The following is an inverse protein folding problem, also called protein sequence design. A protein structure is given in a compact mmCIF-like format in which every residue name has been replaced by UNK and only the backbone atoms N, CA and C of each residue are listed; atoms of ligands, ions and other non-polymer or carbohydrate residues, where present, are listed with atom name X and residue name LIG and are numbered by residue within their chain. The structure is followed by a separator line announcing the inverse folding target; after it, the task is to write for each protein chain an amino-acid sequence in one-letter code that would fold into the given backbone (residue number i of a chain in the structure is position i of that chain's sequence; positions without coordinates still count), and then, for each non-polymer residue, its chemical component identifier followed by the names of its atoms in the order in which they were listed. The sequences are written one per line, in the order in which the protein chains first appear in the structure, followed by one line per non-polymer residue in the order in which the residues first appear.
data_IF_702519206717
#
_entry.id   IF_702519206717
#
_cell.length_a   1.000
_cell.length_b   1.000
_cell.length_c   1.000
_cell.angle_alpha   90.00
_cell.angle_beta   90.00
_cell.angle_gamma   90.00
#
_symmetry.space_group_name_H-M   'P 1'
#
loop_
_entity.id
_entity.type
_entity.pdbx_description
1 polymer ?
#
# COMPACT_ATOMS: atom_id res chain seq x y z
N UNK A 1 -2.25 -28.03 -15.31
CA UNK A 1 -3.06 -27.62 -13.49
C UNK A 1 -2.53 -26.30 -13.14
N UNK A 2 -3.40 -25.66 -13.08
CA UNK A 2 -3.04 -23.69 -12.49
C UNK A 2 -2.93 -24.22 -11.16
N UNK A 3 -1.24 -23.52 -11.13
CA UNK A 3 -0.97 -23.34 -9.55
C UNK A 3 -0.57 -22.12 -9.09
N UNK A 4 -0.58 -22.19 -8.25
CA UNK A 4 -0.55 -20.86 -7.24
C UNK A 4 0.86 -21.17 -6.75
N UNK A 5 2.10 -19.90 -6.77
CA UNK A 5 3.28 -20.14 -6.42
C UNK A 5 2.90 -18.87 -5.17
N UNK A 6 3.73 -19.65 -4.02
CA UNK A 6 3.42 -18.24 -2.57
C UNK A 6 5.07 -18.31 -1.88
N UNK A 7 5.55 -17.41 -2.31
CA UNK A 7 7.29 -16.75 -1.72
C UNK A 7 6.93 -15.73 -0.51
N UNK A 8 7.72 -15.44 0.73
CA UNK A 8 7.56 -14.71 1.11
C UNK A 8 9.13 -14.33 1.64
N UNK A 9 9.64 -13.65 1.13
CA UNK A 9 11.12 -12.84 0.91
C UNK A 9 11.48 -12.44 2.44
N UNK A 10 11.90 -12.37 3.06
CA UNK A 10 12.42 -11.36 4.37
C UNK A 10 13.63 -9.64 4.12
N UNK A 11 13.55 -9.52 2.57
CA UNK A 11 14.16 -8.58 1.77
C UNK A 11 13.61 -8.04 0.92
N UNK A 12 14.11 -6.53 0.62
CA UNK A 12 13.29 -5.93 -0.54
C UNK A 12 14.38 -6.23 -1.70
N UNK A 13 15.24 -6.43 -1.81
CA UNK A 13 16.47 -6.90 -2.75
C UNK A 13 15.60 -8.79 -2.68
N UNK A 14 15.12 -9.65 -2.43
CA UNK A 14 14.44 -10.82 -2.41
C UNK A 14 13.32 -10.29 -2.86
N UNK A 15 12.42 -9.42 -2.43
CA UNK A 15 11.39 -9.47 -2.88
C UNK A 15 11.69 -8.85 -4.51
N UNK A 16 12.30 -7.76 -4.84
CA UNK A 16 12.57 -7.23 -6.41
C UNK A 16 12.92 -8.54 -7.38
N UNK A 17 14.15 -9.64 -6.63
CA UNK A 17 14.37 -10.65 -7.65
C UNK A 17 13.42 -11.51 -7.49
N UNK A 18 12.29 -11.66 -6.71
CA UNK A 18 11.23 -12.62 -7.29
C UNK A 18 10.17 -12.41 -8.55
N UNK A 19 10.00 -10.84 -8.46
CA UNK A 19 9.23 -9.91 -9.11
C UNK A 19 9.54 -10.17 -10.48
N UNK A 20 10.88 -9.37 -10.79
CA UNK A 20 11.29 -9.29 -11.76
C UNK A 20 12.05 -10.32 -12.92
N UNK A 21 12.23 -11.77 -12.13
CA UNK A 21 12.78 -12.77 -12.62
C UNK A 21 11.25 -13.82 -12.81
N UNK A 22 10.30 -13.27 -12.70
CA UNK A 22 9.19 -13.94 -12.64
C UNK A 22 8.57 -14.75 -14.29
N UNK A 23 8.89 -15.76 -14.46
CA UNK A 23 8.46 -16.43 -15.74
C UNK A 23 6.97 -16.47 -15.76
N UNK A 24 6.18 -16.27 -14.64
CA UNK A 24 4.36 -16.19 -14.85
C UNK A 24 4.12 -14.74 -14.22
N UNK A 25 3.53 -14.63 -13.87
CA UNK A 25 2.44 -13.48 -13.88
C UNK A 25 2.52 -13.23 -12.06
N UNK A 26 3.50 -12.49 -11.68
CA UNK A 26 3.85 -12.13 -10.43
C UNK A 26 2.69 -11.23 -9.65
N UNK A 27 2.19 -10.91 -8.69
CA UNK A 27 1.60 -10.01 -7.85
C UNK A 27 1.68 -10.27 -6.56
N UNK A 28 2.44 -8.78 -6.20
CA UNK A 28 2.74 -8.49 -4.30
C UNK A 28 1.27 -8.71 -3.48
N UNK A 29 1.33 -9.38 -2.68
CA UNK A 29 0.73 -9.85 -1.72
C UNK A 29 0.93 -8.87 -0.03
N UNK A 30 0.49 -7.73 0.13
CA UNK A 30 -0.03 -7.05 1.34
C UNK A 30 -1.47 -7.69 2.05
N UNK A 31 -2.31 -7.49 2.41
CA UNK A 31 -3.32 -7.88 2.78
C UNK A 31 -4.14 -8.60 1.73
N UNK A 32 -4.03 -8.40 0.82
CA UNK A 32 -4.73 -9.59 -0.60
C UNK A 32 -6.46 -9.80 -0.15
N UNK A 33 -6.88 -8.28 0.26
CA UNK A 33 -8.70 -8.02 0.25
C UNK A 33 -8.82 -7.68 -0.86
N UNK A 34 -7.88 -7.59 -1.68
CA UNK A 34 -8.43 -7.18 -3.06
C UNK A 34 -8.25 -8.48 -4.09
N UNK A 35 -6.78 -8.66 -4.03
CA UNK A 35 -5.71 -9.91 -4.92
C UNK A 35 -6.64 -10.76 -5.01
N UNK A 36 -7.17 -11.43 -3.45
CA UNK A 36 -7.51 -12.95 -3.13
C UNK A 36 -8.74 -12.72 -4.58
N UNK A 37 -9.69 -11.89 -4.37
CA UNK A 37 -11.24 -11.80 -4.94
C UNK A 37 -10.47 -11.72 -6.56
N UNK A 38 -9.87 -10.80 -6.74
CA UNK A 38 -9.50 -10.66 -8.38
C UNK A 38 -8.90 -11.85 -8.69
N UNK A 39 -8.64 -12.72 -8.02
CA UNK A 39 -7.78 -14.16 -8.70
C UNK A 39 -8.11 -14.97 -8.65
N UNK A 40 -9.17 -15.22 -7.63
CA UNK A 40 -10.54 -16.49 -7.19
C UNK A 40 -11.43 -16.50 -8.97
N UNK A 41 -11.34 -15.24 -9.67
CA UNK A 41 -12.22 -15.94 -10.77
C UNK A 41 -11.29 -15.99 -11.88
N UNK A 42 -10.31 -15.83 -12.35
CA UNK A 42 -9.24 -16.47 -13.37
C UNK A 42 -8.68 -17.52 -12.95
N UNK A 43 -9.15 -18.75 -13.28
CA UNK A 43 -8.63 -20.27 -13.40
C UNK A 43 -7.59 -20.73 -14.50
N UNK A 44 -6.97 -19.69 -15.38
CA UNK A 44 -6.58 -20.26 -16.70
C UNK A 44 -4.98 -20.23 -16.13
N UNK A 45 -4.44 -19.02 -15.39
CA UNK A 45 -3.07 -18.48 -16.02
C UNK A 45 -2.40 -19.11 -14.05
N UNK A 46 -1.50 -19.59 -14.36
CA UNK A 46 -0.17 -19.62 -13.29
C UNK A 46 -0.16 -18.97 -12.63
N UNK A 47 0.00 -18.43 -11.22
CA UNK A 47 0.82 -16.87 -10.81
C UNK A 47 1.75 -17.17 -9.50
N UNK A 48 2.68 -16.43 -9.25
CA UNK A 48 3.09 -16.37 -8.28
C UNK A 48 3.07 -15.33 -6.94
N UNK A 49 2.86 -14.87 -5.89
CA UNK A 49 2.20 -14.14 -4.78
C UNK A 49 3.89 -13.99 -4.20
N UNK A 50 4.27 -12.68 -4.17
CA UNK A 50 4.89 -12.34 -3.30
C UNK A 50 4.30 -11.73 -1.88
N UNK A 51 4.65 -12.07 -1.25
CA UNK A 51 4.17 -11.89 0.33
C UNK A 51 5.44 -11.08 1.01
N UNK A 52 4.69 -9.64 0.74
CA UNK A 52 6.13 -8.64 1.48
C UNK A 52 6.37 -8.21 3.12
N UNK A 53 5.10 -8.87 3.98
CA UNK A 53 4.81 -8.72 5.07
C UNK A 53 6.25 -9.08 6.38
N UNK A 54 6.79 -10.37 5.77
CA UNK A 54 8.29 -10.47 6.50
C UNK A 54 9.46 -9.48 6.26
N UNK A 55 9.56 -8.47 5.40
CA UNK A 55 10.22 -7.63 5.10
C UNK A 55 10.18 -6.41 6.14
N UNK A 56 11.61 -6.47 6.70
CA UNK A 56 11.58 -4.95 8.23
C UNK A 56 11.17 -3.91 7.45
N UNK A 57 10.38 -2.69 7.74
CA UNK A 57 9.68 -1.92 7.67
C UNK A 57 8.32 -1.50 7.00
N UNK A 58 7.92 -2.73 6.68
CA UNK A 58 6.64 -2.94 5.33
C UNK A 58 5.43 -3.03 6.53
N UNK A 59 5.77 -3.20 7.96
CA UNK A 59 4.33 -2.80 8.45
C UNK A 59 4.89 -1.83 10.27
N UNK A 60 5.70 -1.35 9.41
CA UNK A 60 5.79 0.13 10.80
C UNK A 60 5.12 0.83 10.07
N UNK A 61 5.15 2.14 11.11
CA UNK A 61 4.42 3.35 11.62
C UNK A 61 5.28 4.38 12.76
N UNK A 62 6.25 5.26 11.84
CA UNK A 62 6.84 5.79 12.71
C UNK A 62 6.70 7.60 12.43
N UNK A 63 5.87 7.93 13.39
CA UNK A 63 5.79 9.33 13.69
C UNK A 63 6.66 10.09 14.05
N UNK A 64 7.41 11.35 13.38
CA UNK A 64 8.94 12.25 13.96
C UNK A 64 8.25 13.23 13.89
N UNK A 65 9.41 14.12 14.07
CA UNK A 65 8.99 15.83 13.56
C UNK A 65 9.17 16.07 11.77
N UNK A 66 9.59 15.50 11.19
CA UNK A 66 9.69 15.38 9.66
C UNK A 66 8.69 14.90 9.04
N UNK A 67 7.63 14.07 9.52
CA UNK A 67 6.55 13.71 9.43
C UNK A 67 5.91 12.10 9.62
N UNK A 68 5.33 11.21 9.19
CA UNK A 68 4.99 9.85 9.10
C UNK A 68 5.61 9.11 8.07
N UNK A 69 6.31 8.10 8.65
CA UNK A 69 6.95 7.24 7.82
C UNK A 69 6.12 5.99 7.65
N UNK A 70 5.31 5.76 6.71
CA UNK A 70 4.09 3.98 7.09
C UNK A 70 4.70 3.30 5.47
N UNK A 71 4.82 1.91 6.67
CA UNK A 71 5.11 0.52 5.79
C UNK A 71 3.82 0.26 5.16
N UNK A 72 3.58 0.26 3.80
CA UNK A 72 3.10 0.10 3.55
C UNK A 72 1.86 -0.95 3.13
N UNK A 73 2.00 -2.43 3.74
CA UNK A 73 1.70 -3.55 4.35
C UNK A 73 0.66 -3.23 5.68
N UNK A 74 0.93 -2.10 6.70
CA UNK A 74 0.69 -1.81 7.61
C UNK A 74 -1.20 -2.09 7.52
N UNK A 75 -1.32 -3.17 8.49
CA UNK A 75 -2.89 -3.18 8.48
C UNK A 75 -3.74 -2.08 9.41
N UNK A 76 -4.76 -1.27 8.31
CA UNK A 76 -5.46 -0.61 8.68
C UNK A 76 -6.22 -0.57 10.09
N UNK A 77 -6.41 -1.76 10.69
CA UNK A 77 -6.88 -1.76 12.15
C UNK A 77 -5.15 -1.21 13.22
N UNK A 78 -4.69 -1.96 12.75
CA UNK A 78 -3.03 -1.63 13.38
C UNK A 78 -3.02 -0.08 13.31
N UNK A 79 -3.05 0.69 12.12
CA UNK A 79 -2.95 1.85 11.64
C UNK A 79 -4.14 3.08 12.51
N UNK A 80 -5.03 2.47 12.84
CA UNK A 80 -6.43 3.40 13.05
C UNK A 80 -6.34 2.96 14.15
N UNK A 81 -5.95 2.44 14.87
CA UNK A 81 -5.35 2.56 16.62
C UNK A 81 -4.66 3.19 17.24
N UNK A 82 -3.77 3.86 15.93
CA UNK A 82 -2.67 4.68 16.79
C UNK A 82 -2.86 6.03 17.26
N UNK A 83 -3.46 6.83 18.30
CA UNK A 83 -3.70 7.84 18.74
C UNK A 83 -2.75 8.90 18.52
N UNK A 84 -1.47 8.54 18.59
CA UNK A 84 -0.51 9.90 17.76
C UNK A 84 -0.65 9.78 16.42
N UNK A 85 -0.57 9.14 15.61
CA UNK A 85 -1.22 9.38 14.13
C UNK A 85 -2.08 10.27 14.03
N UNK A 86 -3.12 9.71 14.30
CA UNK A 86 -4.57 10.17 14.85
C UNK A 86 -4.45 11.63 14.90
N UNK A 87 -3.93 12.15 16.01
CA UNK A 87 -3.81 13.65 16.13
C UNK A 87 -3.01 14.44 15.23
N UNK A 88 -2.19 14.20 14.64
CA UNK A 88 -1.67 14.63 13.73
C UNK A 88 -2.28 14.65 11.92
N UNK A 89 -2.83 13.41 11.49
CA UNK A 89 -3.52 12.84 10.75
C UNK A 89 -4.93 12.72 10.07
N UNK A 90 -5.64 13.42 11.40
CA UNK A 90 -7.14 12.83 11.62
C UNK A 90 -7.93 12.25 10.24
N UNK A 91 -7.79 12.86 9.43
CA UNK A 91 -8.63 12.62 7.93
C UNK A 91 -7.97 11.44 7.57
N UNK A 92 -7.04 11.42 7.49
CA UNK A 92 -6.32 10.04 6.94
C UNK A 92 -6.52 8.66 7.78
N UNK A 93 -6.51 8.90 8.82
CA UNK A 93 -7.15 7.99 10.02
C UNK A 93 -8.40 7.29 9.93
N UNK A 94 -9.46 8.66 9.54
CA UNK A 94 -10.70 8.46 9.34
C UNK A 94 -10.79 7.68 7.90
N UNK A 95 -10.22 8.07 6.78
CA UNK A 95 -10.22 7.36 5.89
C UNK A 95 -9.82 6.14 5.13
N UNK A 96 -9.12 5.28 6.50
CA UNK A 96 -8.62 3.78 6.42
C UNK A 96 -9.61 3.51 7.42
N UNK A 97 -10.14 4.11 8.12
CA UNK A 97 -11.39 3.29 9.70
C UNK A 97 -12.48 3.26 8.29
N UNK A 98 -12.79 3.51 7.24
CA UNK A 98 -13.96 3.48 6.59
C UNK A 98 -13.45 2.70 5.62
N UNK A 99 -12.49 1.55 5.39
CA UNK A 99 -12.46 0.60 4.43
C UNK A 99 -13.09 -0.70 5.26
N UNK A 100 -14.11 -0.51 4.19
CA UNK A 100 -14.79 -2.13 3.52
C UNK A 100 -15.32 -2.44 5.87
N UNK A 101 -15.15 -3.36 6.23
CA UNK A 101 -15.78 -4.06 7.68
C UNK A 101 -14.40 -4.43 8.30
N UNK A 102 -14.86 -4.08 9.63
CA UNK A 102 -13.50 -4.61 10.50
C UNK A 102 -12.90 -5.79 10.23
N UNK A 103 -13.43 -7.04 10.08
CA UNK A 103 -12.79 -8.29 9.28
C UNK A 103 -11.73 -7.46 7.78
N UNK A 104 -12.04 -6.80 7.01
CA UNK A 104 -11.49 -6.30 5.84
C UNK A 104 -11.00 -5.62 6.99
N UNK A 105 -10.60 -4.49 7.45
CA UNK A 105 -9.23 -3.77 8.37
C UNK A 105 -8.50 -4.30 8.57
N UNK A 106 -8.63 -5.50 9.50
CA UNK A 106 -7.57 -6.29 9.52
C UNK A 106 -6.57 -6.92 8.60
N UNK A 107 -6.85 -6.83 7.59
CA UNK A 107 -5.80 -7.37 6.67
C UNK A 107 -5.64 -6.38 5.42
N UNK A 108 -6.68 -5.46 5.19
CA UNK A 108 -6.57 -3.93 4.14
C UNK A 108 -5.26 -3.24 4.72
N UNK A 109 -4.28 -2.66 3.83
CA UNK A 109 -3.26 -1.65 4.39
C UNK A 109 -3.62 -0.27 3.07
N UNK A 110 -2.89 0.53 3.74
CA UNK A 110 -2.67 2.10 2.98
C UNK A 110 -2.12 1.64 1.42
N UNK A 111 -1.21 1.23 1.79
CA UNK A 111 -0.52 0.76 0.23
C UNK A 111 -1.27 -0.53 -0.44
N UNK A 112 -1.43 -0.94 -0.11
CA UNK A 112 -3.00 -2.05 -0.63
C UNK A 112 -3.61 -0.96 -1.43
N UNK A 113 -4.00 -0.74 -0.81
CA UNK A 113 -4.97 0.63 -1.04
C UNK A 113 -5.12 0.89 -2.35
N UNK A 114 -3.69 1.74 -2.39
CA UNK A 114 -3.23 2.48 -3.23
C UNK A 114 -2.87 2.03 -4.62
N UNK A 115 -1.71 1.30 -4.20
CA UNK A 115 -1.48 0.09 -5.22
C UNK A 115 -2.52 -0.73 -6.51
N UNK A 116 -3.64 -1.01 -5.47
CA UNK A 116 -5.05 -1.85 -6.42
C UNK A 116 -5.53 -0.13 -7.07
N UNK A 117 -5.39 0.82 -7.29
CA UNK A 117 -5.66 1.94 -8.04
C UNK A 117 -6.76 1.94 -8.52
N UNK A 118 -8.06 1.89 -7.60
CA UNK A 118 -9.66 1.51 -7.77
C UNK A 118 -9.92 3.00 -7.35
N UNK A 119 -10.85 3.59 -8.08
CA UNK A 119 -11.42 4.85 -8.10
C UNK A 119 -12.12 5.45 -7.13
N UNK A 120 -12.57 3.84 -6.43
CA UNK A 120 -13.29 4.20 -5.14
C UNK A 120 -12.02 3.90 -4.07
N UNK A 121 -11.10 4.19 -4.46
CA UNK A 121 -10.23 4.03 -3.01
C UNK A 121 -10.30 5.20 -1.97
N UNK A 122 -10.59 4.68 -0.88
CA UNK A 122 -10.51 5.82 0.27
C UNK A 122 -9.81 6.57 1.03
N UNK A 123 -8.31 6.11 0.85
CA UNK A 123 -7.66 6.30 1.55
C UNK A 123 -6.72 7.21 0.30
N UNK A 124 -6.53 7.24 -0.38
CA UNK A 124 -5.71 7.98 -1.85
C UNK A 124 -5.95 9.10 -1.45
N UNK A 125 -7.01 9.92 -1.67
CA UNK A 125 -7.66 11.08 -1.24
C UNK A 125 -6.96 11.72 -0.38
N UNK A 126 -6.99 10.95 0.87
CA UNK A 126 -6.61 11.86 1.88
C UNK A 126 -4.64 11.50 2.18
N UNK A 127 -3.94 10.62 1.58
CA UNK A 127 -2.69 10.76 1.29
C UNK A 127 -2.14 11.54 0.24
N UNK A 128 -3.34 12.43 -0.83
CA UNK A 128 -3.29 13.32 -2.04
C UNK A 128 -2.94 14.72 -1.49
N UNK A 129 -3.77 14.45 -0.18
CA UNK A 129 -3.73 16.07 0.49
C UNK A 129 -2.99 16.01 1.25
N UNK A 130 -2.73 15.28 1.79
CA UNK A 130 -1.25 15.17 2.83
C UNK A 130 0.06 15.68 2.14
N UNK A 131 0.22 15.68 1.03
CA UNK A 131 1.61 15.28 0.15
C UNK A 131 2.27 14.01 0.13
N UNK A 132 1.76 12.92 0.51
CA UNK A 132 2.96 11.74 0.82
C UNK A 132 3.00 11.52 -0.41
N UNK A 133 4.57 11.07 -0.21
CA UNK A 133 5.60 10.64 -1.43
C UNK A 133 6.08 8.95 -1.22
N UNK A 134 5.70 8.65 -2.27
CA UNK A 134 5.84 7.13 -2.29
C UNK A 134 7.07 7.00 -2.69
N UNK A 135 8.14 5.73 -1.70
CA UNK A 135 9.45 5.53 -2.26
C UNK A 135 9.05 4.03 -2.70
N UNK A 136 9.66 4.02 -3.95
CA UNK A 136 9.64 2.59 -5.22
C UNK A 136 10.82 2.16 -5.57
N UNK A 137 11.07 0.74 -4.76
CA UNK A 137 12.36 0.20 -5.26
C UNK A 137 12.33 -0.79 -6.11
N UNK A 138 13.06 -1.17 -6.89
CA UNK A 138 13.15 -1.84 -7.99
C UNK A 138 14.37 -2.27 -8.47
N UNK A 139 14.60 -2.73 -9.65
CA UNK A 139 15.98 -3.35 -10.29
C UNK A 139 17.01 -2.43 -10.61
N UNK A 140 16.34 -1.06 -10.75
CA UNK A 140 16.89 0.22 -10.94
C UNK A 140 17.51 1.09 -9.74
N UNK A 141 17.11 0.84 -8.57
CA UNK A 141 17.46 1.53 -7.48
C UNK A 141 16.00 2.21 -6.38
N UNK A 142 16.02 2.73 -6.09
CA UNK A 142 14.62 3.43 -5.40
C UNK A 142 14.20 4.63 -6.48
N UNK A 143 13.31 5.26 -6.13
CA UNK A 143 12.80 6.62 -6.66
C UNK A 143 11.44 7.13 -6.05
N UNK A 144 11.36 8.20 -6.31
CA UNK A 144 9.75 8.46 -4.64
C UNK A 144 8.91 9.80 -6.03
N UNK A 145 7.69 9.21 -5.92
CA UNK A 145 6.57 10.10 -6.48
C UNK A 145 5.67 10.49 -5.75
N UNK A 146 5.22 11.14 -6.25
CA UNK A 146 3.89 11.85 -5.41
C UNK A 146 2.81 11.14 -5.62
N UNK A 147 1.68 11.47 -4.21
CA UNK A 147 0.94 9.90 -4.06
C UNK A 147 -0.33 10.22 -5.22
N UNK A 148 -0.07 11.44 -5.84
CA UNK A 148 -0.94 12.26 -7.09
C UNK A 148 -0.57 11.56 -8.29
N UNK A 149 0.52 11.09 -8.67
CA UNK A 149 1.16 11.02 -9.82
C UNK A 149 0.90 9.14 -9.34
N UNK A 150 0.88 8.57 -8.64
CA UNK A 150 1.13 7.36 -8.34
C UNK A 150 -0.16 6.34 -8.98
N UNK A 151 -1.08 6.62 -8.96
CA UNK A 151 -2.09 6.22 -10.12
C UNK A 151 -1.99 6.89 -11.46
N UNK A 152 -2.18 5.82 -12.30
CA UNK A 152 -1.95 6.53 -13.73
C UNK A 152 -3.34 5.96 -14.77
N UNK A 153 -4.47 5.30 -14.04
CA UNK A 153 -5.58 4.92 -14.54
C UNK A 153 -6.30 3.99 -13.35
N UNK A 154 -7.67 3.22 -13.89
CA UNK A 154 -8.20 2.56 -13.05
C UNK A 154 -7.44 1.21 -13.27
N UNK A 155 -7.11 0.65 -12.03
CA UNK A 155 -6.14 -0.59 -11.81
C UNK A 155 -4.75 -0.29 -12.38
N UNK A 156 -4.10 0.94 -12.88
CA UNK A 156 -2.91 1.10 -13.29
C UNK A 156 -2.56 2.24 -11.88
N UNK A 157 -1.10 1.57 -11.95
CA UNK A 157 -0.19 2.81 -11.41
C UNK A 157 1.39 2.86 -11.69
N UNK A 158 2.30 3.63 -11.27
CA UNK A 158 3.08 3.81 -12.47
C UNK A 158 4.11 2.71 -11.79
N UNK A 159 4.28 1.81 -10.88
CA UNK A 159 5.24 1.22 -11.06
C UNK A 159 5.59 -0.16 -12.15
N UNK A 160 6.87 -0.51 -12.33
CA UNK A 160 7.73 -1.19 -13.61
C UNK A 160 7.45 -2.73 -13.00
N UNK A 161 7.71 -3.31 -13.97
CA UNK A 161 8.06 -5.23 -13.47
C UNK A 161 9.43 -5.12 -12.70
N UNK A 162 9.39 -5.88 -11.53
CA UNK A 162 10.07 -5.80 -10.91
C UNK A 162 10.10 -4.78 -9.49
N UNK A 163 9.52 -3.67 -9.17
CA UNK A 163 8.85 -2.89 -8.87
C UNK A 163 8.14 -3.38 -7.28
N UNK A 164 8.31 -2.65 -6.09
CA UNK A 164 7.46 -2.42 -5.27
C UNK A 164 7.58 -1.00 -4.49
N UNK A 165 6.16 -0.78 -4.34
CA UNK A 165 6.17 0.14 -3.02
C UNK A 165 7.09 -0.31 -1.27
N UNK A 166 8.19 0.45 -1.00
CA UNK A 166 8.66 0.01 -0.27
C UNK A 166 7.71 1.02 1.22
N UNK A 167 7.79 2.67 1.18
CA UNK A 167 7.55 3.16 2.02
C UNK A 167 6.31 4.25 1.17
N UNK A 168 5.59 4.57 2.44
CA UNK A 168 4.81 5.89 2.25
C UNK A 168 5.63 7.31 2.79
N UNK A 169 6.01 7.97 2.94
CA UNK A 169 6.32 9.35 3.69
C UNK A 169 5.08 10.21 3.55
N UNK A 170 4.43 10.75 4.58
CA UNK A 170 3.63 11.84 4.57
C UNK A 170 4.27 12.98 5.42
N UNK A 171 4.96 14.20 4.92
CA UNK A 171 5.77 15.38 5.38
C UNK A 171 4.42 15.86 6.67
N UNK A 172 5.17 16.38 7.40
CA UNK A 172 4.46 17.05 8.49
C UNK A 172 4.24 17.81 8.05
N UNK A 173 2.11 18.22 8.79
CA UNK A 173 1.25 19.24 8.30
C UNK A 173 2.33 20.74 8.45
N UNK A 174 2.36 21.78 7.89
CA UNK A 174 2.39 22.80 8.37
C UNK A 174 1.40 23.37 9.52
N UNK A 175 2.14 24.68 10.44
CA UNK A 175 1.11 24.96 11.28
C UNK A 175 0.22 25.70 11.28
N UNK A 176 -1.13 25.32 12.14
CA UNK A 176 -2.08 25.57 11.65
C UNK A 176 -3.03 24.97 10.09
N UNK A 177 -2.42 23.49 10.26
CA UNK A 177 -3.29 23.01 9.44
C UNK A 177 -3.58 21.93 10.06
N UNK A 178 -5.19 21.32 9.33
CA UNK A 178 -5.44 19.95 9.45
C UNK A 178 -6.40 19.53 8.41
N UNK A 179 -6.41 18.13 8.29
CA UNK A 179 -7.18 17.22 7.58
C UNK A 179 -8.67 16.92 8.15
N UNK A 180 -9.15 16.85 7.44
CA UNK A 180 -10.59 16.06 7.49
C UNK A 180 -11.08 14.89 6.04
N UNK A 181 -12.01 13.83 6.39
CA UNK A 181 -12.24 13.12 5.44
C UNK A 181 -13.88 13.46 5.27
N UNK A 182 -14.82 13.87 3.86
CA UNK A 182 -15.81 13.00 4.23
C UNK A 182 -16.16 12.15 2.78
N UNK A 183 -16.45 11.24 3.21
CA UNK A 183 -17.39 10.37 2.35
C UNK A 183 -19.07 10.59 1.66
N UNK A 184 -19.16 10.53 0.61
CA UNK A 184 -20.13 10.98 0.11
C UNK A 184 -20.85 9.84 -0.02
N UNK A 185 -22.13 8.94 0.01
CA UNK A 185 -22.35 8.00 -0.30
C UNK A 185 -23.75 7.71 -0.91
#
# INVERSE_FOLDING_TARGET
MVSVVYEAPDSIEGAISLLANADIPAKILAGGTDLIIQTNGSTDESRLFVDVKRIDGMLDAKLSADGLDLGPSMSCAEFTARDDIRKVFPGLVEAAYLIGSTQVQGRASLGGNLCNSSPAADTVPALVVNGAQCVIAGPGGERTVAAEEFMTGVSRNCMEKGELLKLIHLPAPAAKTSDAYLRFI
#
